data_IF_516419118805
#
_entry.id   IF_516419118805
#
_cell.length_a   1.000
_cell.length_b   1.000
_cell.length_c   1.000
_cell.angle_alpha   90.00
_cell.angle_beta   90.00
_cell.angle_gamma   90.00
#
_symmetry.space_group_name_H-M   'P 1'
#
loop_
_entity.id
_entity.type
_entity.pdbx_description
1 polymer ?
#
# COMPACT_ATOMS: atom_id res chain seq x y z
N UNK A 1 -16.21 -6.16 2.11
CA UNK A 1 -14.99 -6.03 3.07
C UNK A 1 -13.48 -6.76 2.46
N UNK A 2 -13.98 -7.09 0.97
CA UNK A 2 -13.31 -8.11 0.28
C UNK A 2 -12.90 -6.89 -0.46
N UNK A 3 -11.35 -6.29 -0.59
CA UNK A 3 -10.40 -5.71 -1.60
C UNK A 3 -10.02 -6.53 -2.61
N UNK A 4 -9.98 -6.38 -3.77
CA UNK A 4 -9.39 -7.84 -4.77
C UNK A 4 -8.23 -7.56 -4.54
N UNK A 5 -7.52 -9.31 -4.72
CA UNK A 5 -6.29 -9.54 -4.44
C UNK A 5 -5.40 -9.71 -5.70
N UNK A 6 -4.07 -9.52 -5.41
CA UNK A 6 -3.23 -9.38 -6.55
C UNK A 6 -2.93 -11.16 -6.59
N UNK A 7 -1.96 -10.95 -7.48
CA UNK A 7 -1.14 -12.83 -7.40
C UNK A 7 -0.23 -12.70 -6.74
N UNK A 8 -0.58 -13.93 -5.89
CA UNK A 8 0.45 -14.41 -4.76
C UNK A 8 1.81 -14.24 -4.86
N UNK A 9 2.27 -14.55 -6.51
CA UNK A 9 3.49 -14.81 -6.85
C UNK A 9 4.24 -13.94 -6.92
N UNK A 10 3.70 -12.27 -7.36
CA UNK A 10 4.08 -11.15 -7.24
C UNK A 10 4.25 -10.62 -6.06
N UNK A 11 3.63 -11.17 -4.98
CA UNK A 11 3.82 -10.61 -3.86
C UNK A 11 5.21 -11.52 -3.00
N UNK A 12 5.15 -12.86 -3.46
CA UNK A 12 6.44 -13.74 -3.10
C UNK A 12 7.29 -12.87 -3.33
N UNK A 13 7.49 -12.74 -4.79
CA UNK A 13 8.63 -11.92 -5.41
C UNK A 13 9.04 -10.84 -4.67
N UNK A 14 8.44 -10.00 -4.76
CA UNK A 14 8.37 -8.77 -3.99
C UNK A 14 8.96 -8.62 -2.47
N UNK A 15 8.82 -9.71 -1.86
CA UNK A 15 9.29 -10.31 -0.67
C UNK A 15 11.03 -10.14 -0.80
N UNK A 16 10.88 -11.41 -1.60
CA UNK A 16 11.97 -11.66 -2.08
C UNK A 16 13.12 -10.73 -2.54
N UNK A 17 12.77 -9.79 -3.58
CA UNK A 17 13.31 -8.67 -3.86
C UNK A 17 14.32 -7.74 -3.14
N UNK A 18 12.75 -7.28 -2.09
CA UNK A 18 13.42 -5.99 -1.14
C UNK A 18 13.95 -6.86 0.24
N UNK A 19 14.14 -7.85 0.32
CA UNK A 19 14.53 -8.40 1.55
C UNK A 19 16.30 -9.30 1.01
N UNK A 20 16.17 -9.46 -0.20
CA UNK A 20 17.47 -9.77 -1.37
C UNK A 20 17.69 -11.28 -0.90
N UNK A 21 16.80 -12.18 -0.23
CA UNK A 21 16.87 -13.82 0.65
C UNK A 21 15.49 -14.60 -0.14
N UNK A 22 15.52 -15.51 -0.18
CA UNK A 22 14.80 -16.13 -0.31
C UNK A 22 13.81 -16.69 0.28
N UNK A 23 12.46 -16.87 0.34
CA UNK A 23 11.81 -16.97 1.18
C UNK A 23 11.63 -18.15 2.58
N UNK A 24 12.42 -19.20 1.61
CA UNK A 24 12.58 -20.77 2.55
C UNK A 24 13.88 -20.02 3.41
N UNK A 25 14.31 -19.32 3.24
CA UNK A 25 15.66 -18.67 4.28
C UNK A 25 14.98 -17.84 5.53
N UNK A 26 13.89 -16.91 5.00
CA UNK A 26 13.44 -15.73 5.96
C UNK A 26 12.37 -16.68 7.13
N UNK A 27 11.11 -17.67 5.87
CA UNK A 27 10.36 -18.11 6.84
C UNK A 27 10.23 -19.88 7.26
N UNK A 28 10.01 -20.27 8.11
CA UNK A 28 9.94 -21.65 7.92
C UNK A 28 8.47 -22.00 7.53
N UNK A 29 6.97 -21.39 7.60
CA UNK A 29 6.44 -21.77 6.96
C UNK A 29 5.58 -19.92 6.70
N UNK A 30 5.07 -19.98 5.53
CA UNK A 30 3.96 -18.90 4.71
C UNK A 30 3.22 -19.32 4.19
N UNK A 31 1.57 -18.64 4.34
CA UNK A 31 0.42 -19.25 3.94
C UNK A 31 0.38 -18.70 2.70
N UNK A 32 0.06 -19.82 1.87
CA UNK A 32 0.10 -19.94 0.43
C UNK A 32 -1.02 -18.76 -0.44
N UNK A 33 -2.07 -17.96 1.02
CA UNK A 33 -2.91 -16.75 0.41
C UNK A 33 -3.04 -16.18 1.74
N UNK A 34 -3.25 -15.23 0.94
CA UNK A 34 -3.61 -13.75 2.21
C UNK A 34 -4.43 -13.96 2.79
N UNK A 35 -3.89 -13.64 4.60
CA UNK A 35 -5.37 -14.12 5.28
C UNK A 35 -6.28 -12.99 5.55
N UNK A 36 -5.48 -11.50 4.99
CA UNK A 36 -6.48 -10.47 4.98
C UNK A 36 -5.90 -9.59 3.36
N UNK A 37 -6.85 -8.64 3.07
CA UNK A 37 -6.36 -7.11 2.37
C UNK A 37 -6.13 -6.09 2.92
N UNK A 38 -5.48 -5.61 2.63
CA UNK A 38 -5.36 -4.30 3.30
C UNK A 38 -5.63 -3.19 2.26
N UNK A 39 -5.56 -1.87 2.24
CA UNK A 39 -5.70 -0.84 2.12
C UNK A 39 -4.69 -0.80 0.75
N UNK A 40 -3.70 -0.61 0.90
CA UNK A 40 -2.84 -0.54 0.42
C UNK A 40 -1.18 -2.33 -0.08
N UNK A 41 -2.51 -3.28 0.32
CA UNK A 41 -1.55 -4.20 0.44
C UNK A 41 -2.02 -5.94 0.21
N UNK A 42 -1.52 -6.45 0.87
CA UNK A 42 -1.65 -7.99 1.44
C UNK A 42 -1.13 -8.52 2.54
N UNK A 43 -1.83 -8.86 2.82
CA UNK A 43 -1.27 -9.37 4.68
C UNK A 43 -1.27 -11.09 4.41
N UNK A 44 -0.07 -11.99 5.12
CA UNK A 44 0.05 -13.30 4.67
C UNK A 44 0.57 -13.57 6.04
N UNK A 45 0.11 -14.60 6.73
CA UNK A 45 0.72 -15.19 8.05
C UNK A 45 1.98 -16.02 7.61
N UNK A 46 2.94 -15.83 8.54
CA UNK A 46 4.67 -16.10 8.44
C UNK A 46 4.63 -16.92 9.88
N UNK A 47 5.83 -17.68 10.00
CA UNK A 47 6.17 -18.01 10.67
C UNK A 47 7.96 -17.79 10.46
N UNK A 48 8.88 -17.08 11.32
CA UNK A 48 10.06 -16.71 10.99
C UNK A 48 10.98 -18.38 11.58
N UNK A 49 12.22 -18.63 10.19
CA UNK A 49 12.50 -19.29 10.89
C UNK A 49 13.94 -19.48 11.88
N UNK A 50 14.78 -18.18 11.87
CA UNK A 50 15.43 -17.67 13.08
C UNK A 50 14.75 -18.27 14.74
N UNK A 51 13.52 -17.25 14.64
CA UNK A 51 13.25 -17.52 15.93
C UNK A 51 11.87 -18.39 16.33
N UNK A 52 11.31 -18.78 15.18
CA UNK A 52 10.43 -19.79 14.91
C UNK A 52 8.65 -18.62 15.71
N UNK A 53 8.74 -17.36 15.56
CA UNK A 53 7.60 -16.75 15.86
C UNK A 53 7.06 -16.36 14.92
N UNK A 54 5.50 -16.28 15.00
CA UNK A 54 4.73 -15.99 13.79
C UNK A 54 4.18 -14.80 13.80
N UNK A 55 4.26 -14.09 12.48
CA UNK A 55 4.45 -12.53 12.19
C UNK A 55 2.94 -12.70 11.22
N UNK A 56 2.91 -11.52 11.14
CA UNK A 56 1.73 -10.99 9.90
C UNK A 56 2.82 -10.25 8.93
N UNK A 57 2.59 -10.62 7.77
CA UNK A 57 3.83 -10.62 6.37
C UNK A 57 3.36 -9.56 5.52
N UNK A 58 3.14 -7.99 5.75
CA UNK A 58 2.48 -7.10 4.58
C UNK A 58 2.96 -7.02 3.42
N UNK A 59 2.72 -7.20 2.78
CA UNK A 59 3.06 -7.06 1.36
C UNK A 59 2.42 -5.97 0.41
N UNK A 60 3.02 -4.93 -0.33
CA UNK A 60 2.48 -3.87 -0.82
C UNK A 60 2.02 -4.17 -2.38
N UNK A 61 0.75 -3.74 -2.63
CA UNK A 61 0.51 -3.55 -4.00
C UNK A 61 1.29 -3.59 -5.17
N UNK A 62 1.49 -4.05 -6.33
CA UNK A 62 2.30 -3.71 -6.97
C UNK A 62 2.24 -2.54 -8.01
N UNK A 63 3.01 -1.78 -8.17
CA UNK A 63 2.79 -0.05 -9.22
C UNK A 63 1.75 0.51 -7.94
N UNK A 64 1.49 0.46 -6.59
CA UNK A 64 0.31 1.55 -6.05
C UNK A 64 0.98 2.97 -5.67
N UNK A 65 2.52 2.94 -5.75
CA UNK A 65 2.92 4.55 -5.96
C UNK A 65 2.81 4.79 -7.50
N UNK A 66 2.34 4.57 -8.10
CA UNK A 66 2.55 5.35 -9.64
C UNK A 66 0.91 5.64 -9.55
N UNK A 67 0.26 4.69 -9.45
CA UNK A 67 -1.30 4.36 -9.70
C UNK A 67 -1.78 5.82 -8.55
N UNK A 68 -1.07 5.90 -7.28
CA UNK A 68 -1.28 6.84 -5.97
C UNK A 68 -1.25 8.13 -6.65
N UNK A 69 -0.25 8.49 -6.97
CA UNK A 69 0.41 9.46 -7.92
C UNK A 69 -0.28 10.04 -9.11
N UNK A 70 -1.14 9.82 -9.96
CA UNK A 70 -2.07 9.44 -10.94
C UNK A 70 -3.02 10.06 -10.19
N UNK A 71 -3.39 9.21 -9.26
CA UNK A 71 -4.62 9.23 -8.65
C UNK A 71 -4.70 11.03 -7.77
N UNK A 72 -3.88 11.53 -7.19
CA UNK A 72 -3.56 12.64 -6.78
C UNK A 72 -3.26 14.27 -7.81
N UNK A 73 -2.34 13.58 -8.62
CA UNK A 73 -2.71 14.52 -10.07
C UNK A 73 -3.83 15.00 -10.15
N UNK A 74 -4.24 14.15 -10.75
CA UNK A 74 -5.81 14.44 -10.90
C UNK A 74 -6.86 15.00 -10.25
N UNK A 75 -7.00 14.37 -8.89
CA UNK A 75 -7.81 15.04 -7.86
C UNK A 75 -7.22 16.75 -7.58
N UNK A 76 -5.67 16.84 -7.51
CA UNK A 76 -5.55 18.13 -7.33
C UNK A 76 -5.69 19.22 -8.32
N UNK A 77 -5.27 18.63 -9.58
CA UNK A 77 -6.15 19.29 -10.86
C UNK A 77 -7.90 19.66 -10.24
N UNK A 78 -8.87 18.48 -10.63
CA UNK A 78 -9.97 19.13 -9.87
C UNK A 78 -10.17 20.09 -8.22
N UNK A 79 -9.35 19.88 -7.75
CA UNK A 79 -9.50 20.88 -6.64
C UNK A 79 -8.96 22.15 -7.15
N UNK A 80 -8.38 22.26 -8.02
CA UNK A 80 -8.09 23.37 -8.79
C UNK A 80 -9.15 24.36 -9.25
N UNK A 81 -10.00 23.64 -9.90
CA UNK A 81 -11.08 23.75 -10.58
C UNK A 81 -12.25 24.45 -9.74
N UNK A 82 -12.24 23.45 -8.55
CA UNK A 82 -13.58 23.69 -7.27
C UNK A 82 -13.40 24.86 -6.94
N UNK A 83 -12.05 25.34 -6.41
CA UNK A 83 -11.89 26.34 -5.96
C UNK A 83 -12.11 27.55 -6.73
N UNK A 84 -11.45 27.28 -7.80
CA UNK A 84 -11.90 28.65 -9.14
C UNK A 84 -13.14 28.61 -9.33
N UNK A 85 -14.06 27.85 -9.33
CA UNK A 85 -15.37 28.12 -9.81
C UNK A 85 -16.85 27.82 -9.06
N UNK A 86 -16.26 26.99 -7.64
CA UNK A 86 -17.53 26.68 -6.79
C UNK A 86 -17.49 27.81 -5.56
N UNK A 87 -17.78 28.79 -5.52
CA UNK A 87 -17.79 29.88 -4.81
C UNK A 87 -18.73 29.41 -2.96
N UNK A 88 -19.58 28.19 -3.12
CA UNK A 88 -19.83 27.75 -1.77
C UNK A 88 -19.11 27.03 -0.94
N UNK A 89 -18.19 26.55 -1.34
CA UNK A 89 -16.74 25.77 -1.00
C UNK A 89 -15.72 26.97 -0.51
N UNK A 90 -15.83 27.70 0.82
CA UNK A 90 -14.99 28.09 1.27
C UNK A 90 -13.40 27.54 1.88
N UNK A 91 -13.23 26.39 1.82
CA UNK A 91 -12.70 26.01 2.33
C UNK A 91 -11.17 25.47 1.23
N UNK A 92 -10.41 25.65 1.21
CA UNK A 92 -8.82 25.43 0.38
C UNK A 92 -9.10 23.58 -0.08
N UNK A 93 -9.71 23.63 -1.19
CA UNK A 93 -9.55 22.20 -1.36
C UNK A 93 -7.98 21.20 -2.13
N UNK A 94 -7.55 22.29 -2.63
CA UNK A 94 -6.11 21.30 -3.01
C UNK A 94 -5.38 21.23 -1.82
N UNK A 95 -5.22 22.43 -0.85
CA UNK A 95 -4.51 22.08 0.51
C UNK A 95 -5.21 21.19 1.32
N UNK A 96 -7.11 20.34 1.37
CA UNK A 96 -7.27 19.36 1.88
C UNK A 96 -6.66 18.19 1.36
N UNK A 97 -6.60 17.97 -0.41
CA UNK A 97 -6.08 16.88 -1.37
C UNK A 97 -4.77 17.11 -0.95
N UNK A 98 -3.66 17.67 -0.36
CA UNK A 98 -2.11 17.82 0.05
C UNK A 98 -2.24 16.51 1.35
N UNK A 99 -3.33 17.20 2.36
CA UNK A 99 -2.89 16.35 3.70
C UNK A 99 -3.22 15.37 3.18
N UNK A 100 -4.57 14.73 2.46
CA UNK A 100 -4.70 13.56 2.49
C UNK A 100 -4.08 12.69 1.63
N UNK A 101 -3.06 13.16 0.29
CA UNK A 101 -1.92 12.55 -0.21
C UNK A 101 -0.48 12.46 0.98
N UNK A 102 -0.40 13.01 1.63
CA UNK A 102 0.65 13.03 2.50
C UNK A 102 0.27 12.26 3.35
N UNK A 103 -0.87 11.82 4.17
CA UNK A 103 -1.20 10.65 4.83
C UNK A 103 -0.85 9.19 3.71
N UNK A 104 -1.57 9.07 2.70
CA UNK A 104 -1.15 8.43 1.84
C UNK A 104 0.41 7.92 1.48
N UNK A 105 0.98 8.51 1.31
CA UNK A 105 2.33 7.92 0.94
C UNK A 105 3.18 7.97 2.66
N UNK A 106 2.42 8.46 3.64
CA UNK A 106 3.01 7.60 4.74
C UNK A 106 2.69 6.69 5.12
N UNK A 107 1.45 6.06 4.61
CA UNK A 107 1.21 4.77 4.30
C UNK A 107 1.70 3.77 3.27
N UNK A 108 2.23 4.54 2.48
CA UNK A 108 3.66 3.80 1.56
C UNK A 108 4.34 4.19 2.35
N UNK A 109 5.07 4.24 2.79
CA UNK A 109 6.41 4.22 3.32
C UNK A 109 6.97 3.19 4.73
N UNK A 110 6.90 1.85 4.35
CA UNK A 110 7.24 0.89 5.37
C UNK A 110 8.60 0.88 6.00
N UNK A 111 9.56 1.74 5.86
CA UNK A 111 10.44 1.50 6.58
C UNK A 111 11.10 2.62 7.33
N UNK A 112 9.60 3.13 7.95
CA UNK A 112 9.84 4.19 9.32
C UNK A 112 10.46 4.14 10.43
#
# INVERSE_FOLDING_TARGET
DALPTFPDADAFSCIERELGLPLESIFSLISPSPIAAASLGQVYKAQLRYSGQTVAVKVQRPNIEEAVGLDFYLLRNLGFLINKYVDIITSDVVALIDEFARRVYQELNYVQ
#
